data_IF_990218600991
#
_entry.id   IF_990218600991
#
_cell.length_a   1.000
_cell.length_b   1.000
_cell.length_c   1.000
_cell.angle_alpha   90.00
_cell.angle_beta   90.00
_cell.angle_gamma   90.00
#
_symmetry.space_group_name_H-M   'P 1'
#
loop_
_entity.id
_entity.type
_entity.pdbx_description
1 polymer ?
#
# COMPACT_ATOMS: atom_id res chain seq x y z
N UNK A 1 -0.50 -1.61 27.12
CA UNK A 1 0.58 -1.45 26.21
C UNK A 1 -0.14 -0.31 24.98
N UNK A 2 0.49 0.48 25.36
CA UNK A 2 -0.05 1.44 24.38
C UNK A 2 0.49 1.16 23.23
N UNK A 3 0.36 0.31 22.85
CA UNK A 3 0.86 0.37 21.47
C UNK A 3 -0.07 0.30 20.42
N UNK A 4 -1.47 0.30 21.06
CA UNK A 4 -2.45 0.51 19.65
C UNK A 4 -2.37 2.03 18.86
N UNK A 5 -1.78 3.03 19.55
CA UNK A 5 -2.15 4.08 18.41
C UNK A 5 -1.16 3.94 17.36
N UNK A 6 0.40 3.14 17.15
CA UNK A 6 0.68 2.52 16.25
C UNK A 6 0.28 1.83 14.96
N UNK A 7 -0.74 1.36 15.36
CA UNK A 7 -1.96 0.94 14.46
C UNK A 7 -2.83 1.65 13.83
N UNK A 8 -2.91 2.80 13.82
CA UNK A 8 -3.91 3.95 14.07
C UNK A 8 -3.90 4.03 12.27
N UNK A 9 -2.58 4.11 11.92
CA UNK A 9 -2.22 4.98 10.34
C UNK A 9 -1.21 3.84 9.60
N UNK A 10 -1.76 2.46 9.33
CA UNK A 10 -1.14 1.25 8.91
C UNK A 10 -0.63 1.88 7.30
N UNK A 11 -0.07 0.81 6.47
CA UNK A 11 0.59 1.00 5.62
C UNK A 11 -0.68 0.39 4.38
N UNK A 12 -0.82 0.17 3.06
CA UNK A 12 -1.61 -0.08 2.38
C UNK A 12 -0.87 -0.12 0.88
N UNK A 13 -0.77 -1.19 -0.19
CA UNK A 13 -0.37 -1.62 -1.01
C UNK A 13 -1.48 -1.70 -1.71
N UNK A 14 -2.15 -0.99 -2.62
CA UNK A 14 -2.88 -1.20 -3.47
C UNK A 14 -2.58 -1.13 -5.25
N UNK A 15 -3.46 -1.85 -5.64
CA UNK A 15 -3.61 -1.52 -7.18
C UNK A 15 -4.79 -1.07 -7.65
N UNK A 16 -4.41 -0.32 -8.83
CA UNK A 16 -5.89 0.71 -9.22
C UNK A 16 -6.45 0.28 -10.29
N UNK A 17 -7.43 0.14 -10.91
CA UNK A 17 -7.78 -0.03 -11.99
C UNK A 17 -7.05 1.08 -13.47
N UNK A 18 -7.22 1.09 -14.33
CA UNK A 18 -6.90 1.99 -15.40
C UNK A 18 -7.15 2.90 -15.47
N UNK A 19 -8.00 3.45 -14.68
CA UNK A 19 -8.75 4.85 -14.63
C UNK A 19 -8.06 5.53 -13.50
N UNK A 20 -7.51 4.70 -12.63
CA UNK A 20 -7.28 5.21 -11.36
C UNK A 20 -8.24 5.89 -10.32
N UNK A 21 -9.23 5.33 -10.20
CA UNK A 21 -10.87 5.34 -9.79
C UNK A 21 -11.04 4.28 -8.88
N UNK A 22 -10.97 3.25 -9.09
CA UNK A 22 -10.86 1.94 -8.02
C UNK A 22 -9.42 1.25 -7.64
N UNK A 23 -9.78 0.57 -6.82
CA UNK A 23 -9.07 -0.18 -6.26
C UNK A 23 -9.38 -1.49 -6.98
N UNK A 24 -8.43 -2.56 -7.41
CA UNK A 24 -8.74 -3.49 -7.87
C UNK A 24 -8.16 -4.60 -7.41
N UNK A 25 -7.49 -4.02 -6.01
CA UNK A 25 -6.64 -5.53 -4.76
C UNK A 25 -5.95 -4.59 -4.04
N UNK A 26 -6.02 -5.14 -3.19
CA UNK A 26 -5.53 -5.27 -1.87
C UNK A 26 -4.22 -6.20 -1.48
N UNK A 27 -3.03 -4.95 -1.69
CA UNK A 27 -1.96 -6.62 -2.07
C UNK A 27 -1.40 -6.62 -0.45
N UNK A 28 -1.00 -5.61 0.54
CA UNK A 28 -0.94 -5.64 1.46
C UNK A 28 -1.00 -4.53 2.41
N UNK A 29 -1.36 -4.88 3.84
CA UNK A 29 -1.94 -4.09 4.61
C UNK A 29 -0.58 -4.38 5.77
N UNK A 30 -0.34 -3.26 6.20
CA UNK A 30 0.71 -3.73 7.15
C UNK A 30 0.96 -2.54 8.09
N UNK A 31 1.35 -2.38 9.48
CA UNK A 31 1.63 -1.50 10.00
C UNK A 31 3.27 -0.85 10.49
N UNK A 32 4.04 -2.10 9.37
CA UNK A 32 5.32 -1.56 9.16
C UNK A 32 5.96 -1.34 7.85
N UNK A 33 6.21 0.37 7.75
CA UNK A 33 6.53 0.50 6.79
C UNK A 33 7.92 -0.24 5.81
N UNK A 34 8.49 -0.72 6.41
CA UNK A 34 9.41 -1.40 5.16
C UNK A 34 9.20 -2.19 5.17
N UNK A 35 8.03 -3.31 5.60
CA UNK A 35 7.08 -4.44 4.93
C UNK A 35 6.32 -3.84 3.73
N UNK A 36 5.97 -3.25 4.21
CA UNK A 36 4.84 -2.42 3.01
C UNK A 36 5.90 -1.85 1.70
N UNK A 37 7.01 -1.16 1.66
CA UNK A 37 7.88 -0.73 0.83
C UNK A 37 8.15 -2.17 0.03
N UNK A 38 8.76 -3.17 0.73
CA UNK A 38 8.76 -3.90 0.16
C UNK A 38 7.91 -4.58 -1.01
N UNK A 39 6.88 -4.88 -0.15
CA UNK A 39 5.78 -4.88 -0.56
C UNK A 39 5.71 -4.20 -2.42
N UNK A 40 5.75 -2.97 -1.95
CA UNK A 40 5.24 -2.09 -3.01
C UNK A 40 6.48 -2.13 -3.77
N UNK A 41 7.26 -2.16 -3.86
CA UNK A 41 8.22 -2.47 -5.09
C UNK A 41 8.23 -3.71 -5.61
N UNK A 42 7.81 -5.02 -4.57
CA UNK A 42 7.82 -6.43 -5.57
C UNK A 42 6.39 -6.06 -6.47
N UNK A 43 5.74 -5.63 -5.97
CA UNK A 43 4.35 -5.42 -6.15
C UNK A 43 4.33 -4.46 -7.90
N UNK A 44 5.20 -3.32 -7.97
CA UNK A 44 5.12 -2.69 -9.10
C UNK A 44 6.21 -3.68 -10.28
N UNK A 45 7.42 -4.48 -9.84
CA UNK A 45 7.92 -5.42 -10.46
C UNK A 45 6.73 -6.43 -11.43
N UNK A 46 5.94 -6.81 -10.58
CA UNK A 46 5.14 -8.27 -10.73
C UNK A 46 4.39 -7.65 -11.58
N UNK A 47 3.51 -6.35 -11.84
CA UNK A 47 2.58 -5.43 -12.49
C UNK A 47 2.58 -4.22 -13.37
N UNK A 48 3.97 -4.60 -14.34
CA UNK A 48 4.17 -3.92 -15.18
C UNK A 48 3.01 -3.32 -15.69
N UNK A 49 2.52 -1.82 -15.89
CA UNK A 49 1.95 -1.49 -16.56
C UNK A 49 0.57 -0.98 -15.65
N UNK A 50 0.69 -1.54 -14.52
CA UNK A 50 -0.49 -1.34 -14.13
C UNK A 50 -0.23 -0.18 -12.55
N UNK A 51 -1.07 0.26 -12.09
CA UNK A 51 -1.29 1.75 -11.33
C UNK A 51 -1.13 1.04 -10.01
N UNK A 52 0.25 1.09 -9.39
CA UNK A 52 0.56 0.55 -8.08
C UNK A 52 0.45 1.33 -7.10
N UNK A 53 0.47 1.85 -5.48
CA UNK A 53 0.07 3.18 -4.79
C UNK A 53 0.66 2.12 -3.53
N UNK A 54 1.57 2.91 -2.75
CA UNK A 54 1.60 2.74 -1.28
C UNK A 54 1.19 3.93 -0.47
N UNK A 55 0.54 4.18 0.11
CA UNK A 55 -0.30 5.06 1.55
C UNK A 55 -0.43 4.91 2.39
N UNK A 56 -0.17 5.78 3.55
CA UNK A 56 -0.53 5.07 4.68
C UNK A 56 -2.01 5.69 5.18
N UNK A 57 -3.16 5.34 4.81
CA UNK A 57 -4.14 5.63 5.48
C UNK A 57 -4.72 6.71 4.83
N UNK A 58 -4.04 7.99 5.00
CA UNK A 58 -4.32 9.05 4.40
C UNK A 58 -3.65 9.45 3.86
N UNK A 59 -2.80 8.99 3.04
CA UNK A 59 -1.50 9.91 2.88
C UNK A 59 -0.52 8.93 1.64
N UNK A 60 -0.33 9.31 0.28
CA UNK A 60 -0.06 8.68 -0.59
C UNK A 60 1.82 8.65 -0.21
N UNK A 61 2.42 7.99 -0.50
CA UNK A 61 4.18 8.02 -0.11
C UNK A 61 4.84 6.66 -1.17
N UNK A 62 4.45 6.44 -1.88
CA UNK A 62 4.78 5.93 -3.28
C UNK A 62 4.06 5.45 -4.14
#
# INVERSE_FOLDING_TARGET
MATGRQFDLPYLVEQWDDTDSDVEELIALTGDYRVARAAYVEAVKRRPGRIVTLRQKNKIVG
#
